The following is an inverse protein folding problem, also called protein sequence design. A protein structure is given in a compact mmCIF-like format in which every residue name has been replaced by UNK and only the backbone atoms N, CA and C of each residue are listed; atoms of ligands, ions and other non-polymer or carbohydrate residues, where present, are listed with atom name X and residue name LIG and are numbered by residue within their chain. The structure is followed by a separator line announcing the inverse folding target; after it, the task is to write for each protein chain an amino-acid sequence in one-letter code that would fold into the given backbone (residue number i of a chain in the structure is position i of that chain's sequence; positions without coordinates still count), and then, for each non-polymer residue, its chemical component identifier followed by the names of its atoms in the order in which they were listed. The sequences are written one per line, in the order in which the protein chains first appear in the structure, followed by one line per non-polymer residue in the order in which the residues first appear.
data_IF_559913917478
#
_entry.id   IF_559913917478
#
_cell.length_a   1.000
_cell.length_b   1.000
_cell.length_c   1.000
_cell.angle_alpha   90.00
_cell.angle_beta   90.00
_cell.angle_gamma   90.00
#
_symmetry.space_group_name_H-M   'P 1'
#
loop_
_entity.id
_entity.type
_entity.pdbx_description
1 polymer ?
#
# COMPACT_ATOMS: atom_id res chain seq x y z
N UNK A 1 -55.14 -13.94 -9.57
CA UNK A 1 -54.11 -12.33 -10.04
C UNK A 1 -52.71 -12.57 -8.70
N UNK A 2 -51.92 -12.82 -9.12
CA UNK A 2 -50.87 -12.83 -8.12
C UNK A 2 -50.18 -11.03 -8.63
N UNK A 3 -50.30 -10.78 -7.25
CA UNK A 3 -49.99 -8.89 -7.22
C UNK A 3 -48.38 -8.82 -7.39
N UNK A 4 -48.20 -8.20 -8.60
CA UNK A 4 -46.39 -7.95 -8.43
C UNK A 4 -45.71 -7.20 -7.54
N UNK A 5 -46.37 -6.47 -6.84
CA UNK A 5 -45.44 -5.41 -5.88
C UNK A 5 -45.50 -6.34 -5.26
N UNK A 6 -46.54 -7.41 -4.25
CA UNK A 6 -45.64 -7.65 -2.99
C UNK A 6 -44.33 -8.76 -3.07
N UNK A 7 -44.28 -9.71 -4.20
CA UNK A 7 -42.92 -10.10 -4.89
C UNK A 7 -41.67 -9.23 -4.66
N UNK A 8 -41.72 -7.93 -5.25
CA UNK A 8 -40.68 -7.04 -5.20
C UNK A 8 -40.10 -6.79 -3.77
N UNK A 9 -41.15 -6.40 -2.67
CA UNK A 9 -40.84 -5.99 -1.81
C UNK A 9 -40.08 -7.46 -0.94
N UNK A 10 -40.51 -8.35 -0.97
CA UNK A 10 -39.93 -9.48 -0.35
C UNK A 10 -38.46 -9.99 -1.03
N UNK A 11 -38.19 -9.83 -2.49
CA UNK A 11 -36.58 -9.98 -2.84
C UNK A 11 -36.01 -9.19 -2.55
N UNK A 12 -36.22 -7.73 -2.34
CA UNK A 12 -35.54 -6.47 -1.82
C UNK A 12 -35.23 -6.97 -0.39
N UNK A 13 -36.10 -7.46 0.73
CA UNK A 13 -36.11 -7.64 1.99
C UNK A 13 -34.97 -8.66 2.17
N UNK A 14 -35.30 -10.08 0.95
CA UNK A 14 -33.91 -11.18 1.28
C UNK A 14 -32.60 -10.54 0.57
N UNK A 15 -32.34 -10.07 -0.39
CA UNK A 15 -31.41 -8.93 -0.90
C UNK A 15 -30.72 -7.82 0.31
N UNK A 16 -31.42 -7.55 0.90
CA UNK A 16 -30.91 -6.50 2.11
C UNK A 16 -30.23 -7.64 2.85
N UNK A 17 -31.19 -8.78 3.40
CA UNK A 17 -30.78 -9.48 4.93
C UNK A 17 -29.61 -9.70 4.19
N UNK A 18 -29.44 -10.68 2.48
CA UNK A 18 -28.04 -11.38 2.21
C UNK A 18 -27.10 -10.25 1.91
N UNK A 19 -27.12 -9.27 1.75
CA UNK A 19 -26.32 -7.86 1.58
C UNK A 19 -25.84 -7.98 2.90
N UNK A 20 -26.35 -7.74 3.64
CA UNK A 20 -25.91 -7.41 5.14
C UNK A 20 -24.97 -8.63 5.74
N UNK A 21 -25.14 -9.73 5.16
CA UNK A 21 -24.48 -11.33 6.14
C UNK A 21 -23.15 -11.24 5.10
N UNK A 22 -23.50 -10.78 3.94
CA UNK A 22 -22.51 -11.04 3.34
C UNK A 22 -20.99 -9.76 2.97
N UNK A 23 -21.58 -8.45 3.40
CA UNK A 23 -20.80 -7.33 4.27
C UNK A 23 -19.89 -7.60 5.47
N UNK A 24 -20.70 -8.12 6.37
CA UNK A 24 -20.44 -8.42 7.73
C UNK A 24 -19.29 -9.38 7.43
N UNK A 25 -19.43 -10.77 6.37
CA UNK A 25 -18.31 -11.61 5.76
C UNK A 25 -17.01 -11.13 5.64
N UNK A 26 -17.60 -10.11 4.51
CA UNK A 26 -17.08 -9.43 3.68
C UNK A 26 -15.98 -8.32 4.91
N UNK A 27 -16.52 -7.80 5.92
CA UNK A 27 -15.96 -6.80 6.81
C UNK A 27 -14.96 -7.95 7.92
N UNK A 28 -14.88 -8.84 7.95
CA UNK A 28 -14.37 -9.94 8.70
C UNK A 28 -13.31 -10.32 7.54
N UNK A 29 -13.33 -10.57 6.33
CA UNK A 29 -11.93 -10.57 5.71
C UNK A 29 -11.27 -10.09 5.40
N UNK A 30 -11.96 -8.58 5.55
CA UNK A 30 -10.95 -7.06 5.28
C UNK A 30 -10.14 -7.28 6.75
N UNK A 31 -10.87 -7.72 7.80
CA UNK A 31 -9.66 -7.45 9.25
C UNK A 31 -9.22 -8.59 9.48
N UNK A 32 -8.84 -9.75 8.36
CA UNK A 32 -7.73 -10.76 8.51
C UNK A 32 -7.26 -10.74 7.52
N UNK A 33 -7.36 -9.80 6.50
CA UNK A 33 -6.57 -9.91 5.35
C UNK A 33 -5.55 -8.68 5.94
N UNK A 34 -6.16 -7.22 6.79
CA UNK A 34 -5.29 -6.81 7.49
C UNK A 34 -4.39 -6.91 8.49
N UNK A 35 -4.34 -8.13 9.01
CA UNK A 35 -3.89 -8.93 10.11
C UNK A 35 -3.43 -8.24 11.40
N UNK A 36 -4.65 -7.31 11.42
CA UNK A 36 -5.19 -6.83 12.64
C UNK A 36 -5.98 -7.53 13.80
N UNK A 37 -6.14 -8.72 13.32
CA UNK A 37 -6.98 -9.65 14.45
C UNK A 37 -6.54 -11.51 14.32
N UNK A 38 -6.51 -11.78 15.71
CA UNK A 38 -6.12 -13.63 15.34
C UNK A 38 -7.10 -14.12 14.90
N UNK A 39 -7.04 -15.13 13.69
CA UNK A 39 -8.06 -16.12 13.02
C UNK A 39 -8.70 -16.33 14.22
N UNK A 40 -8.78 -16.57 16.02
CA UNK A 40 -9.80 -17.14 16.75
C UNK A 40 -10.95 -15.80 16.93
N UNK A 41 -11.52 -14.99 16.36
CA UNK A 41 -11.86 -14.03 16.94
C UNK A 41 -13.56 -14.40 16.75
N UNK A 42 -14.14 -15.48 15.99
CA UNK A 42 -15.15 -16.17 15.73
C UNK A 42 -15.63 -16.65 17.06
N UNK A 43 -14.99 -17.43 18.18
CA UNK A 43 -14.85 -17.73 19.49
C UNK A 43 -14.94 -17.15 20.58
N UNK A 44 -13.58 -15.93 20.59
CA UNK A 44 -14.00 -15.18 21.13
C UNK A 44 -15.01 -14.03 21.34
N UNK A 45 -15.66 -13.63 20.28
CA UNK A 45 -17.00 -13.09 20.29
C UNK A 45 -18.17 -13.69 20.58
N UNK A 46 -18.22 -15.03 20.11
CA UNK A 46 -19.36 -15.78 20.60
C UNK A 46 -19.22 -16.47 22.50
N UNK A 47 -18.39 -15.89 22.71
CA UNK A 47 -18.05 -16.22 24.11
C UNK A 47 -18.26 -15.09 24.83
N UNK A 48 -17.68 -13.92 24.36
CA UNK A 48 -18.75 -12.58 24.86
C UNK A 48 -19.93 -12.13 24.66
N UNK A 49 -20.49 -13.01 23.97
CA UNK A 49 -22.15 -12.75 23.25
C UNK A 49 -22.97 -14.18 24.36
N UNK A 50 -22.32 -15.13 24.73
CA UNK A 50 -22.84 -16.10 25.54
C UNK A 50 -22.59 -15.49 26.81
N UNK A 51 -21.89 -14.52 27.60
CA UNK A 51 -21.99 -13.99 28.61
C UNK A 51 -22.97 -12.93 29.16
N UNK A 52 -23.13 -11.95 28.12
CA UNK A 52 -24.37 -11.15 27.70
C UNK A 52 -25.93 -11.23 27.48
N UNK A 53 -26.34 -12.46 27.27
CA UNK A 53 -27.52 -13.35 27.10
C UNK A 53 -27.94 -13.42 28.73
N UNK A 54 -27.27 -13.42 29.94
CA UNK A 54 -28.50 -13.21 30.98
C UNK A 54 -29.92 -12.66 31.22
N UNK A 55 -30.61 -13.27 30.77
CA UNK A 55 -31.80 -12.12 31.29
C UNK A 55 -32.39 -12.41 32.67
N UNK A 56 -31.70 -12.00 33.40
CA UNK A 56 -32.06 -11.76 34.95
C UNK A 56 -32.94 -10.50 35.28
N UNK A 57 -34.69 -11.08 35.05
CA UNK A 57 -35.35 -10.34 35.75
C UNK A 57 -35.27 -9.97 37.27
N UNK A 58 -35.46 -9.05 37.52
CA UNK A 58 -35.67 -8.69 39.35
C UNK A 58 -35.97 -7.04 38.79
N UNK A 59 -37.25 -7.28 38.60
CA UNK A 59 -38.01 -5.84 39.00
C UNK A 59 -38.91 -6.31 39.94
N UNK A 60 -37.31 -5.63 41.44
CA UNK A 60 -38.09 -5.65 42.79
C UNK A 60 -37.59 -4.67 43.97
N UNK A 61 -36.28 -3.71 43.15
CA UNK A 61 -36.06 -2.90 44.16
C UNK A 61 -35.41 -1.56 43.70
N UNK A 62 -36.04 -0.18 43.31
CA UNK A 62 -35.81 0.88 42.70
C UNK A 62 -34.50 1.41 42.90
N UNK A 63 -33.85 0.84 41.69
CA UNK A 63 -32.73 1.45 41.28
C UNK A 63 -32.69 1.85 39.76
N UNK A 64 -32.26 3.31 39.88
CA UNK A 64 -32.01 3.46 38.35
C UNK A 64 -32.14 3.05 37.14
N UNK A 65 -32.63 3.51 36.08
CA UNK A 65 -33.11 2.89 34.99
C UNK A 65 -31.64 3.02 34.05
N UNK A 66 -31.05 1.82 33.22
CA UNK A 66 -29.46 2.08 32.62
C UNK A 66 -29.81 2.34 31.52
N UNK A 67 -28.73 3.56 31.51
CA UNK A 67 -29.14 4.60 29.99
C UNK A 67 -29.21 4.10 28.94
N UNK A 68 -30.53 5.07 28.51
CA UNK A 68 -30.50 4.38 27.10
C UNK A 68 -29.59 4.76 26.05
N UNK A 69 -28.67 4.17 25.57
CA UNK A 69 -27.40 4.73 24.63
C UNK A 69 -28.31 4.87 23.21
N UNK A 70 -28.35 5.88 22.71
CA UNK A 70 -29.15 6.36 21.30
C UNK A 70 -27.85 5.83 20.19
N UNK A 71 -28.00 4.33 20.26
CA UNK A 71 -27.59 3.76 19.01
C UNK A 71 -26.76 4.81 17.73
N UNK A 72 -27.84 5.14 17.16
CA UNK A 72 -28.13 6.05 15.86
C UNK A 72 -27.29 7.04 16.19
N UNK A 73 -26.59 8.04 16.95
CA UNK A 73 -26.19 8.98 17.72
C UNK A 73 -24.85 8.93 17.61
N UNK A 74 -24.43 7.49 18.39
CA UNK A 74 -23.16 6.47 18.22
C UNK A 74 -22.30 6.39 17.08
N UNK A 75 -23.42 5.92 16.30
CA UNK A 75 -22.86 5.85 14.42
C UNK A 75 -22.39 6.68 14.09
N UNK A 76 -23.34 8.16 14.19
CA UNK A 76 -23.25 9.53 13.66
C UNK A 76 -21.65 9.52 14.21
N UNK A 77 -21.59 9.77 15.74
CA UNK A 77 -20.09 10.47 15.54
C UNK A 77 -19.03 9.36 15.37
N UNK A 78 -19.39 7.82 15.43
CA UNK A 78 -18.54 7.31 14.99
C UNK A 78 -17.89 7.19 13.34
N UNK A 79 -18.41 8.30 12.72
CA UNK A 79 -18.48 8.36 11.12
C UNK A 79 -18.12 9.26 11.28
N UNK A 80 -18.81 10.26 12.13
CA UNK A 80 -18.00 11.90 11.88
C UNK A 80 -16.75 11.95 12.77
N UNK A 81 -16.62 11.53 13.23
CA UNK A 81 -14.86 11.44 13.80
C UNK A 81 -13.96 10.38 12.93
N UNK A 82 -14.85 9.53 12.68
CA UNK A 82 -13.87 8.72 12.62
C UNK A 82 -13.13 8.71 11.05
N UNK A 83 -14.37 9.39 10.00
CA UNK A 83 -14.34 9.24 8.67
C UNK A 83 -13.01 10.22 8.49
N UNK A 84 -12.55 11.31 9.03
CA UNK A 84 -11.48 12.55 8.59
C UNK A 84 -10.20 12.24 9.19
N UNK A 85 -10.42 11.12 10.10
CA UNK A 85 -9.41 10.78 11.24
C UNK A 85 -8.90 9.32 10.06
N UNK A 86 -9.84 8.07 9.28
CA UNK A 86 -9.36 7.51 8.53
C UNK A 86 -9.10 7.90 7.44
N UNK A 87 -9.24 9.29 6.81
CA UNK A 87 -8.73 9.61 5.51
C UNK A 87 -7.07 10.29 5.97
N UNK A 88 -7.26 11.49 7.26
CA UNK A 88 -5.99 11.29 7.05
C UNK A 88 -4.85 10.36 7.71
N UNK A 89 -5.05 8.86 7.82
CA UNK A 89 -4.32 7.80 8.27
C UNK A 89 -4.21 7.28 7.00
N UNK A 90 -5.29 6.75 6.22
CA UNK A 90 -4.95 6.58 4.84
C UNK A 90 -3.91 7.23 4.20
N UNK A 91 -4.06 8.90 4.06
CA UNK A 91 -3.18 9.71 3.10
C UNK A 91 -1.63 9.53 3.69
N UNK A 92 -1.90 9.76 5.17
CA UNK A 92 -0.85 9.62 6.11
C UNK A 92 0.32 8.24 5.46
N UNK A 93 -0.26 7.24 5.58
CA UNK A 93 0.27 5.98 5.06
C UNK A 93 0.59 5.91 3.84
N UNK A 94 0.24 6.60 3.00
CA UNK A 94 0.33 6.34 1.41
C UNK A 94 1.68 7.35 1.09
N UNK A 95 2.05 8.64 1.73
CA UNK A 95 2.80 9.80 1.73
C UNK A 95 4.02 8.80 2.43
N UNK A 96 3.90 8.48 3.89
CA UNK A 96 5.35 7.69 3.95
C UNK A 96 5.58 6.42 3.24
N UNK A 97 5.04 5.32 2.82
CA UNK A 97 5.31 4.62 1.52
C UNK A 97 6.10 5.15 0.55
N UNK A 98 5.48 6.53 -0.44
CA UNK A 98 5.78 6.60 -1.26
C UNK A 98 7.70 7.70 -0.92
N UNK A 99 7.75 7.71 0.10
CA UNK A 99 8.82 8.78 0.82
C UNK A 99 9.64 7.84 1.37
N UNK A 100 9.78 6.17 2.03
CA UNK A 100 10.72 5.59 1.69
C UNK A 100 11.17 5.06 0.65
N UNK A 101 10.44 4.86 -0.41
CA UNK A 101 10.36 4.30 -1.71
C UNK A 101 11.37 5.69 -2.41
N UNK A 102 11.34 6.78 -2.03
CA UNK A 102 12.13 7.91 -2.81
C UNK A 102 13.30 8.20 -2.54
N UNK A 103 13.49 7.68 -1.06
CA UNK A 103 15.06 7.71 -0.14
C UNK A 103 16.04 7.52 -1.25
N UNK A 104 16.38 6.61 -2.16
CA UNK A 104 16.99 6.00 -2.57
C UNK A 104 17.52 6.98 -3.72
N UNK A 105 16.45 7.89 -4.08
CA UNK A 105 16.47 8.68 -5.40
C UNK A 105 17.03 10.02 -4.68
N UNK A 106 16.86 10.44 -3.63
CA UNK A 106 17.25 11.56 -2.84
C UNK A 106 18.59 11.73 -2.19
N UNK A 107 18.72 9.91 -1.74
CA UNK A 107 20.28 10.18 -1.34
C UNK A 107 20.82 9.72 -0.24
N UNK A 108 19.43 9.75 0.64
CA UNK A 108 19.07 9.71 2.18
C UNK A 108 18.81 8.42 2.52
N UNK A 109 18.61 7.13 1.35
CA UNK A 109 18.63 5.58 1.79
C UNK A 109 19.53 5.19 0.65
N UNK A 110 19.57 3.79 1.09
CA UNK A 110 20.48 2.72 0.25
C UNK A 110 20.44 2.86 -0.63
N UNK A 111 21.29 3.25 -1.63
CA UNK A 111 21.31 3.07 -3.83
C UNK A 111 22.81 2.86 -3.63
N UNK A 112 22.54 2.18 -4.69
CA UNK A 112 24.48 2.00 -5.69
C UNK A 112 24.08 3.02 -6.59
N UNK A 113 25.40 3.23 -6.86
CA UNK A 113 26.21 4.64 -7.60
C UNK A 113 27.17 3.87 -8.91
N UNK A 114 26.55 4.45 -10.15
CA UNK A 114 26.87 4.00 -11.31
C UNK A 114 27.49 5.18 -12.14
N UNK A 115 28.39 4.78 -12.95
CA UNK A 115 29.14 5.62 -13.97
C UNK A 115 28.30 5.78 -15.19
N UNK A 116 27.93 6.60 -16.02
CA UNK A 116 27.52 6.36 -17.30
C UNK A 116 28.45 6.26 -18.19
N UNK A 117 29.31 5.14 -18.72
CA UNK A 117 30.42 4.89 -20.15
C UNK A 117 30.18 5.15 -21.37
N UNK A 118 28.66 5.52 -21.95
CA UNK A 118 28.54 6.12 -22.77
C UNK A 118 27.76 7.48 -23.10
N UNK A 119 27.06 8.29 -24.06
CA UNK A 119 25.95 9.21 -24.23
C UNK A 119 24.76 8.45 -24.27
N UNK A 120 23.85 8.48 -23.63
CA UNK A 120 22.67 7.70 -24.08
C UNK A 120 21.07 8.15 -23.57
N UNK A 121 20.53 8.64 -24.86
CA UNK A 121 19.17 9.45 -25.47
C UNK A 121 18.47 8.79 -25.52
N UNK A 122 17.30 9.20 -23.96
CA UNK A 122 15.90 8.43 -23.84
C UNK A 122 15.01 8.42 -25.39
N UNK A 123 14.62 7.55 -25.65
CA UNK A 123 13.28 7.50 -26.94
C UNK A 123 11.73 8.11 -26.08
N UNK A 124 11.65 7.69 -24.84
CA UNK A 124 10.45 7.85 -24.49
C UNK A 124 10.47 8.26 -22.36
N UNK A 125 9.34 9.47 -22.31
CA UNK A 125 9.70 9.76 -20.78
C UNK A 125 9.70 8.66 -19.37
N UNK A 126 9.67 7.72 -20.54
CA UNK A 126 9.95 6.11 -19.27
C UNK A 126 12.14 6.27 -19.28
N UNK A 127 12.17 6.54 -19.77
CA UNK A 127 13.74 6.54 -20.34
C UNK A 127 14.82 7.35 -19.20
N UNK A 128 16.07 7.26 -19.09
CA UNK A 128 17.09 8.10 -18.45
C UNK A 128 17.57 8.92 -19.33
N UNK A 129 17.76 10.13 -20.20
CA UNK A 129 18.77 10.60 -20.95
C UNK A 129 20.18 10.67 -19.98
N UNK A 130 21.14 10.68 -20.17
CA UNK A 130 22.28 10.96 -19.83
C UNK A 130 23.69 10.78 -20.30
N UNK A 131 24.67 11.64 -19.58
CA UNK A 131 26.02 11.63 -20.96
C UNK A 131 26.93 11.24 -20.17
N UNK A 132 28.21 10.29 -20.79
CA UNK A 132 29.80 9.60 -20.46
C UNK A 132 30.02 10.72 -19.20
N UNK A 133 30.33 9.75 -18.50
CA UNK A 133 30.88 10.27 -16.92
C UNK A 133 29.93 10.57 -16.09
N UNK A 134 28.39 10.69 -16.48
CA UNK A 134 27.44 11.26 -15.16
C UNK A 134 27.22 10.15 -14.34
N UNK A 135 26.94 10.76 -13.33
CA UNK A 135 27.00 9.77 -11.81
C UNK A 135 25.87 9.80 -12.06
N UNK A 136 24.92 8.05 -12.06
CA UNK A 136 23.34 7.83 -12.14
C UNK A 136 23.29 7.01 -10.75
N UNK A 137 22.13 7.13 -9.62
CA UNK A 137 21.99 6.44 -8.32
C UNK A 137 21.17 5.52 -9.07
N UNK A 138 21.14 4.38 -8.69
CA UNK A 138 20.68 3.38 -8.88
C UNK A 138 19.71 2.74 -7.78
N UNK A 139 18.41 1.99 -7.85
CA UNK A 139 17.61 1.76 -6.96
C UNK A 139 17.80 0.75 -6.53
N UNK A 140 17.64 0.18 -5.05
CA UNK A 140 18.46 -1.50 -4.45
C UNK A 140 17.69 -2.60 -4.99
N UNK A 141 17.81 -3.64 -5.39
CA UNK A 141 17.40 -4.75 -6.37
C UNK A 141 15.90 -4.74 -5.81
N UNK A 142 14.96 -4.44 -4.42
CA UNK A 142 13.92 -4.58 -4.14
C UNK A 142 12.78 -3.74 -4.73
N UNK A 143 13.41 -2.43 -5.01
CA UNK A 143 12.75 -1.82 -6.00
C UNK A 143 13.08 -1.59 -7.32
N UNK A 144 13.91 -2.74 -7.99
CA UNK A 144 13.79 -2.41 -9.42
C UNK A 144 12.89 -2.89 -10.16
N UNK A 145 11.94 -2.19 -10.99
CA UNK A 145 10.95 -2.76 -12.04
C UNK A 145 11.42 -4.28 -12.68
N UNK A 146 10.65 -5.31 -12.72
CA UNK A 146 10.38 -6.42 -13.14
C UNK A 146 10.60 -6.46 -14.53
N UNK A 147 11.49 -5.51 -15.22
CA UNK A 147 11.66 -5.17 -16.43
C UNK A 147 13.41 -5.83 -16.91
N UNK A 148 13.50 -7.14 -17.57
CA UNK A 148 14.68 -7.46 -18.26
C UNK A 148 15.62 -6.61 -18.50
N UNK A 149 16.85 -6.41 -18.56
CA UNK A 149 17.66 -5.85 -18.89
C UNK A 149 17.53 -3.68 -18.53
N UNK A 150 16.96 -3.51 -17.86
CA UNK A 150 15.80 -2.08 -17.62
C UNK A 150 16.51 -1.88 -16.10
N UNK A 151 17.39 -0.76 -15.76
CA UNK A 151 17.60 -0.31 -14.11
C UNK A 151 16.82 0.95 -13.63
N UNK A 152 16.08 1.16 -12.62
CA UNK A 152 15.59 2.58 -12.23
C UNK A 152 16.70 3.41 -11.41
N UNK A 153 16.82 4.38 -12.41
CA UNK A 153 17.75 5.25 -11.98
C UNK A 153 17.36 6.47 -11.82
N UNK A 154 18.74 7.47 -11.33
CA UNK A 154 18.04 9.04 -11.16
C UNK A 154 19.50 9.51 -11.35
N UNK A 155 19.05 10.35 -12.42
CA UNK A 155 20.75 11.49 -12.31
C UNK A 155 21.01 12.39 -11.35
N UNK A 156 22.32 12.51 -11.06
CA UNK A 156 22.52 13.13 -9.98
C UNK A 156 23.45 14.25 -10.44
N UNK A 157 22.60 15.22 -10.76
CA UNK A 157 22.88 16.42 -11.15
C UNK A 157 23.47 17.41 -9.83
N UNK A 158 24.61 17.14 -9.67
CA UNK A 158 25.30 18.28 -8.48
C UNK A 158 24.60 19.60 -8.43
N UNK A 159 23.61 20.24 -10.10
CA UNK A 159 23.39 21.50 -9.81
C UNK A 159 22.45 21.69 -9.33
N UNK A 160 21.80 21.02 -9.43
CA UNK A 160 20.04 20.02 -9.68
C UNK A 160 19.10 20.47 -8.07
N UNK A 161 20.42 19.84 -6.93
CA UNK A 161 19.83 19.48 -5.74
C UNK A 161 18.99 20.63 -5.25
N UNK A 162 19.47 21.79 -5.29
CA UNK A 162 18.73 23.58 -5.31
C UNK A 162 17.64 23.77 -5.44
N UNK A 163 17.06 23.00 -6.87
CA UNK A 163 15.83 23.63 -7.92
C UNK A 163 14.93 22.45 -7.83
N UNK A 164 15.09 20.93 -7.24
CA UNK A 164 14.14 19.66 -7.42
C UNK A 164 13.92 19.22 -8.45
N UNK A 165 14.53 19.24 -9.62
CA UNK A 165 14.21 19.24 -11.02
C UNK A 165 14.30 17.79 -11.34
N UNK A 166 15.20 17.21 -10.73
CA UNK A 166 15.61 16.11 -10.97
C UNK A 166 14.66 14.74 -11.23
N UNK A 167 14.41 14.00 -12.40
CA UNK A 167 13.40 12.83 -12.94
C UNK A 167 14.06 11.41 -12.50
N UNK A 168 13.31 10.54 -12.32
CA UNK A 168 13.55 9.41 -12.33
C UNK A 168 12.92 8.24 -13.37
N UNK A 169 13.51 7.25 -13.85
CA UNK A 169 13.14 7.06 -15.35
C UNK A 169 14.28 5.60 -15.18
N UNK A 170 13.94 5.03 -16.31
CA UNK A 170 14.83 3.75 -16.39
C UNK A 170 15.85 3.84 -17.53
N UNK A 171 17.07 3.35 -16.94
CA UNK A 171 18.00 2.87 -17.87
C UNK A 171 18.29 1.34 -18.31
N UNK A 172 19.20 1.41 -19.47
CA UNK A 172 19.62 -0.06 -20.02
C UNK A 172 20.51 -0.42 -19.44
N UNK A 173 20.36 -1.53 -19.17
CA UNK A 173 22.03 -2.45 -18.93
C UNK A 173 22.27 -3.11 -19.67
N UNK A 174 23.00 -3.33 -20.44
CA UNK A 174 23.50 -4.45 -21.49
C UNK A 174 24.96 -5.50 -20.16
N UNK A 175 23.96 -6.38 -20.66
CA UNK A 175 25.22 -7.50 -19.35
C UNK A 175 26.27 -8.22 -20.27
N UNK A 176 26.98 -7.67 -20.63
CA UNK A 176 27.88 -8.55 -21.49
C UNK A 176 28.79 -9.68 -20.71
N UNK A 177 27.84 -11.24 -20.51
CA UNK A 177 28.36 -12.17 -20.47
C UNK A 177 29.79 -12.45 -20.91
N UNK A 178 30.91 -11.83 -20.12
CA UNK A 178 31.64 -12.83 -20.45
C UNK A 178 32.66 -13.82 -19.95
N UNK A 179 32.59 -14.89 -19.41
CA UNK A 179 33.90 -16.01 -18.92
C UNK A 179 35.19 -15.87 -19.17
N UNK A 180 35.64 -15.64 -18.26
CA UNK A 180 37.24 -15.20 -17.64
C UNK A 180 37.43 -15.88 -16.54
N UNK A 181 39.06 -15.67 -16.21
CA UNK A 181 39.38 -16.38 -14.68
C UNK A 181 39.29 -14.99 -13.59
N UNK A 182 38.87 -15.71 -12.46
CA UNK A 182 39.59 -15.06 -11.02
C UNK A 182 41.14 -15.02 -11.27
N UNK A 183 41.51 -13.85 -11.09
CA UNK A 183 42.34 -12.95 -10.34
C UNK A 183 42.52 -11.74 -10.74
N UNK A 184 42.75 -10.81 -9.47
CA UNK A 184 42.93 -9.57 -9.21
C UNK A 184 42.28 -8.54 -10.35
N UNK A 185 42.08 -7.38 -9.19
CA UNK A 185 41.32 -5.75 -9.47
C UNK A 185 41.79 -5.06 -11.10
N UNK A 186 41.06 -4.23 -11.46
CA UNK A 186 40.91 -3.91 -12.84
C UNK A 186 40.53 -4.59 -13.56
N UNK A 187 39.16 -4.09 -13.66
CA UNK A 187 38.32 -4.21 -14.81
C UNK A 187 38.54 -2.98 -16.05
N UNK A 188 39.90 -3.23 -17.10
CA UNK A 188 40.26 -3.01 -18.31
C UNK A 188 39.57 -3.94 -19.07
N UNK A 189 38.40 -3.30 -19.79
CA UNK A 189 38.11 -3.44 -21.29
C UNK A 189 39.05 -3.01 -22.72
N UNK A 190 39.49 -3.70 -23.33
CA UNK A 190 40.31 -2.78 -24.43
C UNK A 190 39.30 -3.53 -25.85
N UNK A 191 39.85 -2.87 -26.75
CA UNK A 191 40.15 -2.72 -28.06
C UNK A 191 38.36 -2.23 -28.52
N UNK A 192 38.62 -1.91 -30.20
CA UNK A 192 39.84 -1.66 -31.10
C UNK A 192 38.68 -0.88 -32.22
N UNK A 193 39.97 -0.53 -33.49
CA UNK A 193 39.74 0.30 -34.56
C UNK A 193 38.12 0.21 -34.95
#
# INVERSE_FOLDING_TARGET
MSNPGFTLQLTSLVLSLSLFKFLQKLWRYLLVLLRLKPANYASAAELAWGEAKEPFGSDVLGGSSPPIINWPAVMFWMVALGGPWLIYKAISQMVRSVEEKRKWATGTGAHYTAQALYDFQAANDQELSFMNGEILRVAPKQEQPRVRGWLLARNVWIMSEILGIGGVAKAQVEDHHQEGPILSNDAEIRTQA
#
